data_IF_180926826132
#
_entry.id   IF_180926826132
#
_cell.length_a   1.000
_cell.length_b   1.000
_cell.length_c   1.000
_cell.angle_alpha   90.00
_cell.angle_beta   90.00
_cell.angle_gamma   90.00
#
_symmetry.space_group_name_H-M   'P 1'
#
loop_
_entity.id
_entity.type
_entity.pdbx_description
1 polymer ?
#
# COMPACT_ATOMS: atom_id res chain seq x y z
N UNK A 1 -2.34 9.68 8.87
CA UNK A 1 -3.23 9.99 7.60
C UNK A 1 -3.25 9.30 6.39
N UNK A 2 -4.31 8.90 5.94
CA UNK A 2 -4.37 8.52 4.40
C UNK A 2 -5.34 9.47 3.37
N UNK A 3 -4.45 9.44 1.61
CA UNK A 3 -5.05 10.23 0.89
C UNK A 3 -4.72 9.00 -0.36
N UNK A 4 -5.74 9.86 -1.05
CA UNK A 4 -5.67 9.49 -2.86
C UNK A 4 -4.93 10.12 -3.54
N UNK A 5 -4.03 10.50 -3.66
CA UNK A 5 -3.32 11.47 -4.23
C UNK A 5 -3.76 11.57 -5.93
N UNK A 6 -3.77 12.66 -6.04
CA UNK A 6 -3.84 12.57 -7.53
C UNK A 6 -2.16 13.60 -8.18
N UNK A 7 -1.52 14.06 -7.59
CA UNK A 7 -0.71 14.51 -7.85
C UNK A 7 0.18 15.07 -6.35
N UNK A 8 1.62 15.04 -6.44
CA UNK A 8 2.32 15.42 -5.16
C UNK A 8 2.66 14.25 -4.51
N UNK A 9 3.15 13.26 -4.57
CA UNK A 9 3.53 12.39 -3.62
C UNK A 9 4.84 12.77 -3.18
N UNK A 10 4.82 12.67 -1.56
CA UNK A 10 6.15 13.24 -1.06
C UNK A 10 7.73 12.61 -1.15
N UNK A 11 7.15 11.46 -1.74
CA UNK A 11 8.53 10.53 -2.60
C UNK A 11 7.78 9.86 -3.58
N UNK A 12 7.98 10.54 -4.70
CA UNK A 12 7.70 10.28 -6.64
C UNK A 12 8.35 8.92 -6.69
N UNK A 13 9.66 8.82 -6.16
CA UNK A 13 10.25 7.43 -6.96
C UNK A 13 9.80 6.20 -6.06
N UNK A 14 9.07 6.12 -4.49
CA UNK A 14 8.61 4.90 -3.98
C UNK A 14 7.43 4.60 -4.49
N UNK A 15 6.83 5.78 -4.83
CA UNK A 15 5.27 5.73 -5.44
C UNK A 15 5.10 4.87 -6.87
N UNK A 16 6.14 5.52 -7.42
CA UNK A 16 6.73 5.01 -8.92
C UNK A 16 6.98 3.46 -9.03
N UNK A 17 8.05 3.35 -7.96
CA UNK A 17 8.43 2.16 -7.84
C UNK A 17 7.44 0.78 -7.04
N UNK A 18 6.40 0.94 -6.68
CA UNK A 18 4.91 0.08 -6.18
C UNK A 18 4.35 0.08 -7.36
N UNK A 19 3.80 1.10 -8.47
CA UNK A 19 3.39 0.67 -9.30
C UNK A 19 4.10 -0.11 -10.00
N UNK A 20 5.49 0.14 -10.52
CA UNK A 20 6.30 -0.39 -11.29
C UNK A 20 6.43 -2.54 -11.16
N UNK A 21 6.72 -2.11 -9.81
CA UNK A 21 6.29 -3.59 -9.39
C UNK A 21 5.37 -4.61 -9.19
N UNK A 22 4.00 -3.99 -9.50
CA UNK A 22 3.14 -4.59 -9.99
C UNK A 22 2.44 -4.35 -11.54
N UNK A 23 3.77 -4.10 -11.81
CA UNK A 23 2.97 -3.99 -13.83
C UNK A 23 2.04 -2.72 -13.81
N UNK A 24 1.77 -1.87 -12.87
CA UNK A 24 0.68 -0.74 -13.56
C UNK A 24 1.39 0.12 -14.31
N UNK A 25 0.76 0.99 -14.64
CA UNK A 25 0.97 2.19 -15.27
C UNK A 25 1.03 3.20 -13.79
N UNK A 26 2.39 3.89 -14.66
CA UNK A 26 3.06 4.81 -13.78
C UNK A 26 2.50 5.83 -12.99
N UNK A 27 1.24 5.60 -13.61
CA UNK A 27 0.31 6.96 -12.79
C UNK A 27 -0.81 6.54 -12.48
N UNK A 28 -0.57 5.20 -12.40
CA UNK A 28 -1.83 4.27 -11.79
C UNK A 28 -2.04 4.76 -10.18
N UNK A 29 -3.18 5.51 -9.65
CA UNK A 29 -3.38 5.95 -8.54
C UNK A 29 -2.86 4.65 -7.09
N UNK A 30 -2.38 5.59 -5.86
CA UNK A 30 -2.34 4.84 -5.11
C UNK A 30 -2.31 5.20 -3.71
N UNK A 31 -2.48 4.59 -2.65
CA UNK A 31 -2.80 5.53 -1.19
C UNK A 31 -1.29 5.86 -0.59
N UNK A 32 -0.80 6.71 -0.32
CA UNK A 32 -0.16 7.45 0.27
C UNK A 32 -0.77 7.33 1.97
N UNK A 33 0.08 6.72 2.92
CA UNK A 33 -0.06 6.75 4.32
C UNK A 33 0.64 6.87 5.43
N UNK A 34 0.61 8.01 5.96
CA UNK A 34 1.28 9.00 6.72
C UNK A 34 1.29 8.12 8.14
N UNK A 35 3.14 7.88 8.74
CA UNK A 35 3.26 6.84 9.81
C UNK A 35 2.60 5.56 9.64
N UNK A 36 2.05 5.08 8.89
CA UNK A 36 1.69 3.97 8.80
C UNK A 36 0.24 3.65 9.63
N UNK A 37 -0.55 4.66 9.81
CA UNK A 37 -1.86 4.40 10.42
C UNK A 37 -3.05 4.03 9.39
N UNK A 38 -3.50 2.95 10.51
CA UNK A 38 -4.98 2.31 10.17
C UNK A 38 -4.82 1.20 9.37
N UNK A 39 -6.13 0.73 9.38
CA UNK A 39 -6.13 -1.10 8.63
C UNK A 39 -7.07 -1.27 7.45
N UNK A 40 -6.38 -1.82 6.60
CA UNK A 40 -7.19 -1.57 5.55
C UNK A 40 -7.83 -3.37 4.99
N UNK A 41 -8.85 -3.80 4.44
CA UNK A 41 -9.36 -4.64 4.87
C UNK A 41 -9.73 -4.82 2.90
N UNK A 42 -9.49 -5.49 2.30
CA UNK A 42 -9.82 -6.14 1.10
C UNK A 42 -11.57 -6.99 0.55
N UNK A 43 -11.90 -6.23 -0.23
CA UNK A 43 -12.91 -6.53 -0.67
C UNK A 43 -13.29 -7.53 -2.06
N UNK A 44 -11.98 -7.58 -2.23
CA UNK A 44 -11.75 -8.83 -3.42
C UNK A 44 -10.04 -9.40 -3.16
N UNK A 45 -9.75 -10.27 -4.01
CA UNK A 45 -8.47 -10.81 -4.32
C UNK A 45 -7.89 -9.69 -5.26
N UNK A 46 -6.69 -9.61 -4.69
CA UNK A 46 -5.38 -8.97 -5.78
C UNK A 46 -4.22 -9.34 -5.62
N UNK A 47 -3.65 -8.34 -5.93
CA UNK A 47 -1.81 -8.48 -5.26
C UNK A 47 -1.72 -6.80 -5.23
N UNK A 48 -0.65 -6.99 -4.19
CA UNK A 48 -0.15 -5.25 -3.61
C UNK A 48 1.60 -5.40 -3.40
N UNK A 49 1.75 -3.98 -3.33
CA UNK A 49 3.56 -3.91 -2.99
C UNK A 49 3.08 -2.68 -2.56
N UNK A 50 4.23 -2.42 -1.14
CA UNK A 50 4.49 -1.47 -0.02
C UNK A 50 5.62 -1.02 -0.41
N UNK A 51 5.86 0.39 -0.81
CA UNK A 51 6.93 1.08 -0.70
C UNK A 51 7.61 2.17 0.45
N UNK A 52 8.36 2.46 0.12
CA UNK A 52 8.31 3.95 1.15
C UNK A 52 8.54 3.47 2.65
N UNK A 53 8.33 4.63 3.56
CA UNK A 53 9.05 3.56 4.89
C UNK A 53 8.13 2.74 5.59
N UNK A 54 9.18 1.90 5.89
CA UNK A 54 8.97 0.57 6.77
C UNK A 54 8.28 0.82 8.51
N UNK A 55 6.91 0.31 8.30
CA UNK A 55 5.94 0.88 9.66
C UNK A 55 5.53 -1.02 9.84
N UNK A 56 6.33 -1.86 9.74
CA UNK A 56 6.38 -3.16 9.85
C UNK A 56 5.02 -3.80 9.55
N UNK A 57 5.00 -3.55 8.81
CA UNK A 57 3.48 -4.15 7.35
C UNK A 57 3.12 -5.54 7.59
N UNK A 58 2.15 -5.73 7.59
CA UNK A 58 1.84 -6.71 8.30
C UNK A 58 -0.25 -7.43 7.72
N UNK A 59 0.04 -9.17 7.11
CA UNK A 59 -1.44 -9.40 6.08
C UNK A 59 -1.69 -10.18 6.85
N UNK A 60 -2.87 -9.75 7.30
CA UNK A 60 -3.46 -11.26 8.31
C UNK A 60 -2.34 -11.44 9.62
N UNK A 61 -1.90 -10.34 10.19
CA UNK A 61 -1.28 -10.46 11.40
C UNK A 61 0.28 -11.00 11.09
N UNK A 62 1.06 -11.32 9.73
CA UNK A 62 1.91 -11.87 9.62
C UNK A 62 2.64 -10.68 9.10
N UNK A 63 4.27 -10.50 9.26
CA UNK A 63 5.06 -9.68 8.88
C UNK A 63 5.04 -9.91 6.84
N UNK A 64 5.16 -9.06 6.15
CA UNK A 64 5.43 -8.77 5.03
C UNK A 64 6.61 -7.76 5.05
N UNK A 65 7.28 -8.43 3.59
CA UNK A 65 8.26 -7.50 3.26
C UNK A 65 8.31 -6.36 2.16
N UNK A 66 8.86 -5.24 2.71
CA UNK A 66 9.11 -3.94 1.67
C UNK A 66 9.40 -4.10 -0.06
N UNK A 67 8.76 -3.63 -1.11
CA UNK A 67 8.65 -3.75 -2.31
C UNK A 67 8.77 -5.00 -2.76
N UNK A 68 8.34 -6.42 -2.33
CA UNK A 68 7.50 -7.22 -2.89
C UNK A 68 6.27 -7.24 -3.27
N UNK A 69 5.65 -8.09 -3.93
CA UNK A 69 4.54 -8.09 -4.83
C UNK A 69 4.26 -9.53 -3.75
N UNK A 70 2.40 -8.95 -2.88
CA UNK A 70 1.97 -9.84 -2.40
C UNK A 70 0.35 -10.21 -2.85
N UNK A 71 -0.03 -11.51 -3.12
CA UNK A 71 -1.21 -12.02 -3.76
C UNK A 71 -1.96 -11.92 -2.38
N UNK A 72 -3.28 -11.14 -2.49
CA UNK A 72 -4.20 -10.95 -1.26
C UNK A 72 -5.20 -11.09 -1.85
N UNK A 73 -6.29 -12.03 -0.59
CA UNK A 73 -7.17 -13.03 -0.66
C UNK A 73 -8.26 -11.97 -0.47
N UNK A 74 -9.78 -11.93 -0.99
CA UNK A 74 -10.63 -11.28 -0.33
C UNK A 74 -10.54 -11.43 1.30
N UNK A 75 -10.77 -10.17 1.92
CA UNK A 75 -10.91 -10.45 3.22
C UNK A 75 -9.95 -9.83 4.47
N UNK A 76 -8.53 -10.18 3.43
CA UNK A 76 -7.29 -9.72 4.14
C UNK A 76 -6.93 -8.48 4.57
N UNK A 77 -6.60 -8.67 5.96
CA UNK A 77 -6.53 -6.98 6.05
C UNK A 77 -4.67 -6.72 6.21
N UNK A 78 -4.94 -5.67 6.13
CA UNK A 78 -3.82 -5.12 5.63
C UNK A 78 -3.19 -4.24 7.02
N UNK A 79 -2.16 -4.45 8.06
CA UNK A 79 -1.85 -3.31 9.25
C UNK A 79 -0.47 -3.22 9.36
N UNK A 80 -0.40 -1.81 10.16
CA UNK A 80 1.06 -1.96 10.51
C UNK A 80 1.69 -1.87 12.06
N UNK A 81 2.65 -1.65 12.32
CA UNK A 81 2.77 -1.74 13.81
C UNK A 81 4.80 -0.86 13.65
N UNK A 82 5.39 -1.50 14.58
CA UNK A 82 6.68 -0.54 14.67
C UNK A 82 7.32 0.15 13.49
N UNK A 83 7.62 1.25 13.81
CA UNK A 83 8.78 2.02 12.90
C UNK A 83 9.78 1.79 12.67
N UNK A 84 10.39 1.40 11.94
CA UNK A 84 11.85 0.86 11.56
C UNK A 84 12.27 1.97 10.26
N UNK A 85 11.78 2.58 9.91
CA UNK A 85 12.28 4.18 9.37
C UNK A 85 11.11 4.69 8.62
N UNK A 86 11.43 5.80 7.96
CA UNK A 86 10.63 6.73 6.97
C UNK A 86 9.44 7.17 7.75
N UNK A 87 8.60 8.11 6.53
CA UNK A 87 7.39 8.23 7.46
C UNK A 87 6.38 8.18 6.69
N UNK A 88 6.38 8.28 5.24
CA UNK A 88 5.55 8.15 4.33
C UNK A 88 5.43 6.78 3.71
N UNK A 89 4.24 5.82 3.76
CA UNK A 89 4.39 4.18 3.39
C UNK A 89 3.43 4.44 2.07
N UNK A 90 3.41 3.73 0.46
CA UNK A 90 3.26 3.88 -0.48
C UNK A 90 2.33 2.47 -0.58
N UNK A 91 1.41 2.35 -0.60
CA UNK A 91 0.24 1.07 -1.18
C UNK A 91 0.24 1.46 -2.43
N UNK A 92 0.54 0.22 -3.46
CA UNK A 92 0.22 -0.34 -4.56
C UNK A 92 -0.76 -1.19 -4.71
N UNK A 93 -2.06 -1.06 -5.58
CA UNK A 93 -2.87 -2.49 -5.98
C UNK A 93 -2.98 -2.51 -7.36
N UNK A 94 -2.79 -4.17 -7.61
CA UNK A 94 -2.48 -3.94 -8.77
C UNK A 94 -3.96 -3.90 -9.67
N UNK A 95 -3.78 -3.13 -10.80
CA UNK A 95 -4.83 -2.71 -11.57
C UNK A 95 -4.70 -0.75 -10.97
N UNK A 96 -4.65 -0.58 -9.90
CA UNK A 96 -4.92 0.52 -9.34
C UNK A 96 -5.89 0.50 -8.47
N UNK A 97 -5.84 1.87 -7.74
CA UNK A 97 -7.17 1.69 -6.61
C UNK A 97 -8.25 1.96 -7.33
N UNK A 98 -9.55 1.34 -6.55
CA UNK A 98 -10.66 1.14 -7.01
C UNK A 98 -11.41 1.21 -5.66
N UNK A 99 -12.36 2.39 -5.44
CA UNK A 99 -12.65 2.18 -3.81
C UNK A 99 -13.65 1.21 -3.36
N UNK A 100 -14.02 0.15 -4.43
CA UNK A 100 -14.67 -0.71 -3.48
C UNK A 100 -13.64 -2.37 -3.63
N UNK A 101 -12.30 -2.00 -4.05
CA UNK A 101 -11.45 -3.28 -3.45
C UNK A 101 -10.92 -2.85 -1.68
N UNK A 102 -10.93 -1.60 -1.48
CA UNK A 102 -10.57 -1.53 0.08
C UNK A 102 -11.58 -0.93 0.89
N UNK A 103 -11.20 -1.16 2.05
CA UNK A 103 -12.24 -0.66 3.41
C UNK A 103 -11.31 0.00 4.20
N UNK A 104 -10.91 1.26 4.69
CA UNK A 104 -10.13 1.46 5.31
C UNK A 104 -10.68 1.43 7.20
N UNK A 105 -10.17 1.60 8.16
CA UNK A 105 -10.85 1.38 9.33
C UNK A 105 -9.85 1.89 10.02
#
# INVERSE_FOLDING_TARGET
KMGIPQAGYMDTYAAKMANALLKNHERAALIEITFGQGKFKFTSDTYICITGGDFSPKINEKLIKMQSVYPIKKDSVLSFGKRVYGARVYLSVYGGIQTERIYSS
#
